data_IF_483909533541
#
_entry.id   IF_483909533541
#
_cell.length_a   1.000
_cell.length_b   1.000
_cell.length_c   1.000
_cell.angle_alpha   90.00
_cell.angle_beta   90.00
_cell.angle_gamma   90.00
#
_symmetry.space_group_name_H-M   'P 1'
#
loop_
_entity.id
_entity.type
_entity.pdbx_description
1 polymer ?
#
# COMPACT_ATOMS: atom_id res chain seq x y z
N UNK A 1 13.76 8.04 -22.26
CA UNK A 1 12.99 8.26 -21.38
C UNK A 1 12.40 7.45 -20.50
N UNK A 2 12.93 5.95 -20.92
CA UNK A 2 12.36 4.89 -19.57
C UNK A 2 13.07 4.48 -19.06
N UNK A 3 14.08 4.88 -18.43
CA UNK A 3 15.00 4.79 -17.21
C UNK A 3 15.14 5.23 -15.64
N UNK A 4 13.84 6.67 -15.80
CA UNK A 4 13.72 7.17 -15.03
C UNK A 4 12.50 6.84 -14.16
N UNK A 5 11.53 5.86 -14.67
CA UNK A 5 10.55 5.47 -13.86
C UNK A 5 10.89 4.68 -12.84
N UNK A 6 11.50 3.44 -12.89
CA UNK A 6 11.64 2.85 -11.63
C UNK A 6 12.34 3.83 -10.78
N UNK A 7 12.95 4.67 -11.01
CA UNK A 7 13.49 5.44 -9.71
C UNK A 7 12.52 6.25 -8.99
N UNK A 8 11.67 6.86 -9.89
CA UNK A 8 10.10 7.62 -9.37
C UNK A 8 9.39 6.39 -8.57
N UNK A 9 9.48 5.56 -9.01
CA UNK A 9 8.19 4.56 -8.31
C UNK A 9 8.94 3.97 -7.27
N UNK A 10 9.99 3.71 -6.89
CA UNK A 10 10.72 3.18 -6.07
C UNK A 10 10.99 4.42 -4.73
N UNK A 11 11.29 5.65 -5.17
CA UNK A 11 10.96 6.56 -4.01
C UNK A 11 9.16 7.14 -4.05
N UNK A 12 8.21 7.07 -4.98
CA UNK A 12 7.03 6.97 -4.60
C UNK A 12 6.78 5.73 -3.34
N UNK A 13 7.38 4.46 -3.43
CA UNK A 13 7.07 3.51 -2.52
C UNK A 13 7.66 3.70 -1.54
N UNK A 14 9.32 4.19 -1.38
CA UNK A 14 9.45 4.71 0.13
C UNK A 14 9.04 6.10 1.11
N UNK A 15 8.16 7.06 0.15
CA UNK A 15 7.27 8.01 0.56
C UNK A 15 5.87 7.17 1.36
N UNK A 16 5.63 6.27 0.43
CA UNK A 16 4.01 5.26 1.13
C UNK A 16 4.48 4.49 2.28
N UNK A 17 6.14 4.24 2.37
CA UNK A 17 6.13 3.63 3.31
C UNK A 17 6.52 4.28 4.83
N UNK A 18 6.99 5.92 4.57
CA UNK A 18 7.49 6.68 5.84
C UNK A 18 5.64 7.12 6.25
N UNK A 19 4.73 7.43 5.19
CA UNK A 19 3.27 7.68 5.04
C UNK A 19 2.70 6.77 6.21
N UNK A 20 2.95 5.34 5.97
CA UNK A 20 2.29 4.28 6.63
C UNK A 20 2.82 4.28 8.40
N UNK A 21 4.00 4.15 8.41
CA UNK A 21 4.76 4.43 9.38
C UNK A 21 4.66 5.64 10.55
N UNK A 22 4.17 6.46 9.90
CA UNK A 22 3.88 7.88 10.08
C UNK A 22 2.41 7.76 11.10
N UNK A 23 1.45 7.09 10.03
CA UNK A 23 0.01 6.38 10.80
C UNK A 23 0.37 5.76 11.93
N UNK A 24 1.31 4.70 12.17
CA UNK A 24 1.57 4.13 13.39
C UNK A 24 1.78 5.04 14.51
N UNK A 25 3.08 5.55 14.58
CA UNK A 25 3.17 6.13 15.29
C UNK A 25 2.64 7.53 15.90
N UNK A 26 1.69 8.16 15.18
CA UNK A 26 1.57 9.52 15.36
C UNK A 26 -0.04 8.96 15.84
N UNK A 27 -0.72 7.38 15.52
CA UNK A 27 -2.25 7.31 15.58
C UNK A 27 -3.13 8.21 14.90
N UNK A 28 -2.60 9.26 14.10
CA UNK A 28 -3.48 9.97 13.09
C UNK A 28 -3.37 9.91 11.37
N UNK A 29 -4.52 9.69 11.02
CA UNK A 29 -4.36 9.69 9.53
C UNK A 29 -4.68 10.95 8.62
N UNK A 30 -4.98 11.87 7.37
CA UNK A 30 -5.18 12.63 6.83
C UNK A 30 -6.47 13.38 7.43
N UNK A 31 -6.96 14.66 7.00
CA UNK A 31 -7.68 15.09 7.67
C UNK A 31 -9.13 14.56 7.19
N UNK A 32 -8.63 13.89 5.78
CA UNK A 32 -10.56 13.44 5.19
C UNK A 32 -10.71 12.14 5.57
N UNK A 33 -9.50 11.35 6.21
CA UNK A 33 -9.85 9.73 6.63
C UNK A 33 -9.76 9.70 7.75
N UNK A 34 -9.99 11.02 8.55
CA UNK A 34 -10.48 10.96 10.32
C UNK A 34 -11.67 11.27 10.05
N UNK A 35 -12.38 12.64 9.09
CA UNK A 35 -13.81 13.11 8.76
C UNK A 35 -14.17 11.31 8.23
N UNK A 36 -13.86 10.52 7.60
CA UNK A 36 -14.66 9.59 7.38
C UNK A 36 -14.79 7.97 8.46
N UNK A 37 -13.67 8.70 9.70
CA UNK A 37 -13.73 7.84 10.51
C UNK A 37 -15.03 8.06 11.95
N UNK A 38 -15.13 9.44 11.72
CA UNK A 38 -15.92 9.98 12.83
C UNK A 38 -17.73 9.19 12.63
N UNK A 39 -17.59 8.50 11.72
CA UNK A 39 -18.94 7.61 11.42
C UNK A 39 -18.53 5.94 12.08
N UNK A 40 -17.24 5.73 12.79
CA UNK A 40 -17.24 4.95 13.38
C UNK A 40 -17.27 4.57 14.64
N UNK A 41 -17.55 3.21 15.40
CA UNK A 41 -17.40 3.27 16.92
C UNK A 41 -15.87 3.53 17.07
N UNK A 42 -15.37 3.82 18.48
CA UNK A 42 -13.90 4.14 18.60
C UNK A 42 -13.22 2.69 18.49
N UNK A 43 -13.62 0.97 18.50
CA UNK A 43 -13.02 0.51 18.36
C UNK A 43 -12.70 0.40 16.62
N UNK A 44 -13.46 0.63 15.80
CA UNK A 44 -13.31 0.58 14.42
C UNK A 44 -12.77 1.79 13.82
N UNK A 45 -12.92 2.83 14.34
CA UNK A 45 -11.86 3.57 14.59
C UNK A 45 -10.32 3.37 14.11
N UNK A 46 -9.89 2.63 15.61
CA UNK A 46 -8.50 1.85 15.74
C UNK A 46 -7.98 0.86 14.57
N UNK A 47 -8.82 0.18 14.38
CA UNK A 47 -8.90 -0.99 13.60
C UNK A 47 -8.43 -0.50 12.08
N UNK A 48 -9.53 0.54 11.99
CA UNK A 48 -9.25 1.32 10.29
C UNK A 48 -8.14 2.28 10.03
N UNK A 49 -7.56 2.80 11.10
CA UNK A 49 -6.21 3.48 11.40
C UNK A 49 -4.60 2.26 11.06
N UNK A 50 -5.14 1.73 11.80
CA UNK A 50 -4.01 0.39 11.64
C UNK A 50 -4.09 -0.43 10.27
N UNK A 51 -5.41 -0.89 9.93
CA UNK A 51 -5.33 -1.62 8.54
C UNK A 51 -4.84 -0.41 7.71
N UNK A 52 -5.04 1.05 7.76
CA UNK A 52 -4.97 2.13 6.84
C UNK A 52 -3.03 2.65 6.45
N UNK A 53 -2.41 2.07 7.83
CA UNK A 53 -1.14 2.14 8.22
C UNK A 53 -0.51 0.99 7.38
N UNK A 54 -0.94 -0.29 7.45
CA UNK A 54 -0.44 -1.92 7.08
C UNK A 54 -0.52 -1.57 5.31
N UNK A 55 -1.68 -1.41 5.14
CA UNK A 55 -1.60 -0.45 3.84
C UNK A 55 -0.86 -0.30 2.98
N UNK A 56 -0.39 1.24 3.45
CA UNK A 56 0.19 2.04 2.84
C UNK A 56 1.74 1.18 3.12
N UNK A 57 1.89 0.43 4.26
CA UNK A 57 3.58 -0.37 3.84
C UNK A 57 3.31 -1.26 3.19
N UNK A 58 2.71 -1.96 2.68
CA UNK A 58 2.34 -3.14 2.01
C UNK A 58 2.51 -2.03 0.88
N UNK A 59 1.72 -1.32 0.24
CA UNK A 59 1.84 -0.98 -1.17
C UNK A 59 2.94 -0.34 -1.24
N UNK A 60 3.46 0.20 -0.26
CA UNK A 60 5.18 0.68 -0.78
C UNK A 60 6.21 -0.05 -0.89
N UNK A 61 6.11 -1.25 0.01
CA UNK A 61 6.81 -2.30 -0.07
C UNK A 61 6.52 -3.05 -2.04
N UNK A 62 5.18 -2.99 -2.31
CA UNK A 62 4.62 -3.42 -3.34
C UNK A 62 5.12 -2.66 -4.89
N UNK A 63 5.30 -1.13 -4.76
CA UNK A 63 5.80 -0.49 -5.74
C UNK A 63 7.51 -0.59 -5.58
N UNK A 64 7.71 -0.64 -4.68
CA UNK A 64 9.60 -0.84 -4.48
C UNK A 64 10.07 -2.30 -5.80
N UNK A 65 9.44 -3.08 -5.01
CA UNK A 65 9.57 -4.79 -5.72
C UNK A 65 8.96 -4.92 -7.38
N UNK A 66 8.26 -3.83 -7.54
CA UNK A 66 7.64 -3.74 -9.12
C UNK A 66 8.75 -3.04 -9.54
N UNK A 67 9.07 -1.87 -9.15
CA UNK A 67 10.31 -0.87 -9.59
C UNK A 67 11.92 -1.49 -9.60
N UNK A 68 12.82 -2.58 -8.75
CA UNK A 68 13.57 -3.35 -8.71
C UNK A 68 13.28 -4.46 -9.80
N UNK A 69 12.12 -5.29 -9.91
CA UNK A 69 11.87 -6.11 -11.20
C UNK A 69 11.89 -5.42 -12.77
N UNK A 70 10.89 -4.75 -12.54
CA UNK A 70 11.17 -3.36 -14.13
C UNK A 70 12.58 -3.01 -14.51
N UNK A 71 13.46 -3.01 -13.28
CA UNK A 71 14.69 -1.62 -13.30
C UNK A 71 15.87 -3.31 -13.90
N UNK A 72 15.78 -4.25 -13.43
CA UNK A 72 16.41 -5.67 -13.67
C UNK A 72 15.96 -6.09 -14.93
N UNK A 73 14.89 -5.93 -15.60
CA UNK A 73 14.24 -6.39 -16.76
C UNK A 73 14.46 -5.72 -17.63
N UNK A 74 14.79 -4.42 -17.68
CA UNK A 74 15.34 -3.14 -18.30
C UNK A 74 17.01 -2.62 -18.59
N UNK A 75 17.05 -4.27 -18.12
CA UNK A 75 19.33 -4.04 -17.46
C UNK A 75 19.38 -5.66 -18.50
N UNK A 76 18.27 -6.49 -18.80
CA UNK A 76 18.44 -7.81 -19.50
C UNK A 76 19.17 -8.48 -18.34
N UNK A 77 19.04 -8.47 -17.02
CA UNK A 77 19.56 -9.24 -15.72
C UNK A 77 18.40 -10.05 -15.93
N UNK A 78 17.23 -10.12 -15.84
CA UNK A 78 16.51 -11.21 -15.81
C UNK A 78 15.12 -11.16 -16.94
N UNK A 79 14.65 -12.27 -17.95
CA UNK A 79 14.00 -12.24 -18.56
C UNK A 79 12.37 -11.53 -18.54
N UNK A 80 11.82 -10.63 -19.17
CA UNK A 80 10.36 -10.21 -18.81
C UNK A 80 9.83 -11.41 -17.95
N UNK A 81 9.17 -11.09 -17.32
CA UNK A 81 8.76 -12.31 -16.00
C UNK A 81 7.64 -11.86 -15.70
N UNK A 82 6.33 -12.63 -16.26
CA UNK A 82 4.86 -11.99 -16.59
C UNK A 82 4.15 -12.34 -15.43
N UNK A 83 5.38 -13.81 -14.53
CA UNK A 83 4.87 -13.93 -13.00
C UNK A 83 5.26 -13.46 -11.98
N UNK A 84 5.98 -12.36 -12.17
CA UNK A 84 6.31 -11.52 -10.98
C UNK A 84 4.97 -10.35 -11.28
N UNK A 85 4.76 -9.95 -12.59
CA UNK A 85 3.86 -9.05 -12.42
C UNK A 85 2.07 -9.18 -11.82
N UNK A 86 2.01 -10.55 -12.22
CA UNK A 86 0.50 -11.11 -12.03
C UNK A 86 1.06 -11.47 -10.01
N UNK A 87 2.28 -11.44 -9.65
CA UNK A 87 1.82 -11.85 -8.29
C UNK A 87 1.69 -10.42 -7.76
N UNK A 88 2.62 -9.31 -8.00
CA UNK A 88 2.25 -8.11 -7.80
C UNK A 88 0.79 -7.67 -7.43
N UNK A 89 0.31 -7.96 -8.76
CA UNK A 89 -1.13 -7.68 -8.86
C UNK A 89 -2.12 -8.16 -8.34
N UNK A 90 -2.10 -9.93 -8.01
CA UNK A 90 -2.58 -10.45 -7.45
C UNK A 90 -2.84 -9.91 -5.86
N UNK A 91 -1.22 -9.46 -4.90
CA UNK A 91 -1.21 -8.46 -3.24
C UNK A 91 -1.92 -7.69 -3.40
N UNK A 92 -1.97 -6.54 -4.73
CA UNK A 92 -2.44 -5.82 -5.08
C UNK A 92 -4.78 -6.08 -4.44
N UNK A 93 -4.77 -6.91 -5.29
CA UNK A 93 -6.21 -7.38 -5.44
C UNK A 93 -6.20 -7.85 -3.95
N UNK A 94 -5.69 -8.80 -3.50
CA UNK A 94 -5.88 -9.21 -1.88
C UNK A 94 -6.26 -8.07 -1.15
N UNK A 95 -5.16 -7.09 -1.02
CA UNK A 95 -5.44 -5.81 -0.13
C UNK A 95 -6.63 -5.41 -0.87
N UNK A 96 -6.97 -5.18 -1.49
CA UNK A 96 -8.37 -4.38 -1.97
C UNK A 96 -9.79 -5.28 -1.04
N UNK A 97 -9.53 -6.54 -1.23
CA UNK A 97 -10.63 -7.75 -0.42
C UNK A 97 -10.48 -7.56 0.79
N UNK A 98 -8.93 -7.48 1.29
CA UNK A 98 -9.17 -7.26 2.93
C UNK A 98 -9.49 -6.14 3.45
N UNK A 99 -9.82 -4.85 2.28
CA UNK A 99 -9.61 -3.39 3.05
C UNK A 99 -11.58 -3.32 3.22
N UNK A 100 -12.52 -4.35 2.00
CA UNK A 100 -13.72 -4.40 2.00
C UNK A 100 -14.36 -5.07 3.13
N UNK A 101 -13.49 -6.17 3.24
CA UNK A 101 -13.96 -7.17 4.39
C UNK A 101 -13.60 -6.41 6.06
N UNK A 102 -12.62 -5.53 6.07
CA UNK A 102 -12.35 -5.30 7.35
C UNK A 102 -13.46 -3.61 7.40
N UNK A 103 -13.75 -2.93 6.75
CA UNK A 103 -14.38 -1.61 6.46
C UNK A 103 -15.92 -2.90 7.30
N UNK A 104 -16.12 -3.50 6.42
CA UNK A 104 -17.56 -4.16 6.56
C UNK A 104 -17.46 -4.25 8.01
N UNK A 105 -17.08 -5.22 8.42
CA UNK A 105 -17.35 -5.16 9.59
C UNK A 105 -16.95 -4.20 11.07
N UNK A 106 -16.19 -3.44 10.66
CA UNK A 106 -16.00 -2.17 11.57
C UNK A 106 -17.36 -1.43 11.35
N UNK A 107 -17.71 -1.16 10.37
CA UNK A 107 -19.47 -0.19 10.49
C UNK A 107 -20.00 -1.42 11.43
N UNK A 108 -20.00 -2.48 11.15
CA UNK A 108 -20.98 -3.37 12.33
C UNK A 108 -20.64 -3.32 13.83
N UNK A 109 -19.73 -2.74 14.40
CA UNK A 109 -18.77 -2.60 15.50
C UNK A 109 -19.43 -1.35 16.59
#
# INVERSE_FOLDING_TARGET
MTMMWPFVLGALGIFTIITGVKIILTGKLSAREEEKLAAYSAKGARTMRILNAAFNIIAGLVIIGYAVVRYLENQEIIPDNVISKIVLLGVALVMVVVYFIVRNNCKKM
#
